data_IF_285308345574
#
_entry.id   IF_285308345574
#
_cell.length_a   1.000
_cell.length_b   1.000
_cell.length_c   1.000
_cell.angle_alpha   90.00
_cell.angle_beta   90.00
_cell.angle_gamma   90.00
#
_symmetry.space_group_name_H-M   'P 1'
#
loop_
_entity.id
_entity.type
_entity.pdbx_description
1 polymer ?
#
# COMPACT_ATOMS: atom_id res chain seq x y z
N UNK A 1 14.08 38.56 -4.85
CA UNK A 1 14.69 37.48 -3.89
C UNK A 1 14.15 38.27 -2.24
N UNK A 2 13.99 39.80 -2.32
CA UNK A 2 14.01 40.31 -1.24
C UNK A 2 12.41 40.68 -0.59
N UNK A 3 11.33 39.98 -1.31
CA UNK A 3 10.42 39.72 -1.13
C UNK A 3 9.69 41.62 -1.13
N UNK A 4 10.31 42.18 -1.42
CA UNK A 4 9.49 43.43 -1.91
C UNK A 4 8.39 43.52 -2.96
N UNK A 5 6.99 42.76 -1.89
CA UNK A 5 6.10 42.91 -3.23
C UNK A 5 5.92 44.31 -3.69
N UNK A 6 5.73 45.61 -3.28
CA UNK A 6 5.67 46.71 -3.88
C UNK A 6 6.44 46.88 -5.08
N UNK A 7 7.60 46.58 -5.01
CA UNK A 7 8.71 46.97 -5.71
C UNK A 7 7.98 46.31 -7.09
N UNK A 8 7.82 44.51 -6.62
CA UNK A 8 7.47 44.08 -7.54
C UNK A 8 6.52 44.34 -9.09
N UNK A 9 5.20 44.71 -7.86
CA UNK A 9 3.79 45.01 -8.54
C UNK A 9 3.73 46.74 -9.23
N UNK A 10 5.04 47.45 -8.79
CA UNK A 10 4.89 48.88 -9.42
C UNK A 10 6.29 48.67 -10.90
N UNK A 11 6.85 47.78 -10.90
CA UNK A 11 8.04 47.01 -12.48
C UNK A 11 7.16 46.53 -13.00
N UNK A 12 6.03 45.50 -12.57
CA UNK A 12 4.78 45.04 -13.52
C UNK A 12 3.81 46.35 -14.21
N UNK A 13 3.79 47.20 -13.13
CA UNK A 13 2.35 47.74 -13.95
C UNK A 13 3.15 49.20 -14.76
N UNK A 14 4.34 49.41 -14.31
CA UNK A 14 5.04 49.83 -15.50
C UNK A 14 5.43 49.03 -16.96
N UNK A 15 4.78 47.59 -16.81
CA UNK A 15 5.03 47.04 -18.51
C UNK A 15 6.11 46.41 -18.17
N UNK A 16 6.49 45.66 -17.39
CA UNK A 16 8.07 44.56 -17.15
C UNK A 16 7.60 43.55 -17.37
N UNK A 17 7.89 42.95 -18.01
CA UNK A 17 7.81 41.58 -18.69
C UNK A 17 8.04 40.44 -17.30
N UNK A 18 6.44 40.06 -17.35
CA UNK A 18 6.57 38.50 -16.09
C UNK A 18 7.65 37.35 -16.63
N UNK A 19 7.37 37.16 -17.51
CA UNK A 19 8.45 35.90 -18.44
C UNK A 19 9.54 36.15 -18.96
N UNK A 20 10.28 37.56 -18.32
CA UNK A 20 11.96 37.78 -18.59
C UNK A 20 12.28 37.01 -17.88
N UNK A 21 13.57 36.12 -18.55
CA UNK A 21 14.61 35.35 -17.77
C UNK A 21 16.04 35.97 -17.86
N UNK A 22 16.46 35.70 -16.63
CA UNK A 22 18.16 36.03 -16.74
C UNK A 22 19.11 35.36 -18.02
N UNK A 23 20.36 35.66 -17.83
CA UNK A 23 21.01 34.35 -18.40
C UNK A 23 21.46 33.11 -18.53
N UNK A 24 20.70 32.41 -17.53
CA UNK A 24 20.61 31.76 -17.12
C UNK A 24 18.96 30.61 -17.52
N UNK A 25 18.55 31.20 -17.93
CA UNK A 25 17.00 30.81 -18.27
C UNK A 25 15.86 31.47 -17.18
N UNK A 26 16.36 31.82 -15.70
CA UNK A 26 15.49 31.85 -14.88
C UNK A 26 15.00 32.97 -14.99
N UNK A 27 13.32 32.38 -14.39
CA UNK A 27 12.01 33.44 -15.10
C UNK A 27 12.12 34.16 -13.11
N UNK A 28 11.15 34.81 -13.39
CA UNK A 28 10.93 35.37 -11.58
C UNK A 28 9.64 34.30 -11.26
N UNK A 29 9.85 33.29 -11.86
CA UNK A 29 8.54 32.18 -10.55
C UNK A 29 9.62 31.33 -10.04
N UNK A 30 10.53 30.91 -10.74
CA UNK A 30 11.63 30.02 -10.07
C UNK A 30 12.04 30.91 -8.81
N UNK A 31 12.66 32.04 -9.02
CA UNK A 31 13.15 33.01 -7.71
C UNK A 31 11.92 33.22 -6.61
N UNK A 32 11.08 33.66 -7.03
CA UNK A 32 9.60 33.61 -6.23
C UNK A 32 9.68 31.99 -5.15
N UNK A 33 9.50 30.94 -5.84
CA UNK A 33 9.05 29.62 -5.45
C UNK A 33 10.37 29.05 -4.56
N UNK A 34 12.24 30.01 -4.98
CA UNK A 34 13.28 29.63 -3.57
C UNK A 34 12.96 30.40 -2.64
N UNK A 35 12.62 31.43 -2.87
CA UNK A 35 12.61 32.61 -1.64
C UNK A 35 11.37 32.58 -0.95
N UNK A 36 10.18 31.67 -1.02
CA UNK A 36 9.23 30.86 -0.49
C UNK A 36 8.34 32.86 -0.57
N UNK A 37 7.81 33.41 -1.80
CA UNK A 37 7.60 34.25 -1.69
C UNK A 37 5.89 34.40 -2.86
N UNK A 38 5.17 33.80 -1.72
CA UNK A 38 3.98 33.56 -2.41
C UNK A 38 3.13 34.33 -2.91
N UNK A 39 3.13 35.35 -2.51
CA UNK A 39 2.08 36.96 -3.37
C UNK A 39 2.51 36.87 -4.24
N UNK A 40 4.20 37.22 -4.79
CA UNK A 40 4.47 37.04 -6.16
C UNK A 40 4.43 35.80 -6.77
N UNK A 41 4.67 34.48 -6.52
CA UNK A 41 4.26 33.51 -7.30
C UNK A 41 2.54 33.75 -7.38
N UNK A 42 2.00 33.76 -6.40
CA UNK A 42 0.03 33.53 -6.97
C UNK A 42 -0.45 34.56 -8.13
N UNK A 43 0.51 35.88 -8.00
CA UNK A 43 0.32 36.86 -9.48
C UNK A 43 1.04 36.37 -10.54
N UNK A 44 1.87 35.60 -10.54
CA UNK A 44 2.76 34.84 -11.90
C UNK A 44 1.86 34.08 -12.17
N UNK A 45 1.36 33.03 -11.55
CA UNK A 45 0.44 31.66 -11.72
C UNK A 45 -0.98 32.29 -12.32
N UNK A 46 -1.46 33.30 -11.72
CA UNK A 46 -2.40 33.58 -12.29
C UNK A 46 -2.54 34.94 -13.25
N UNK A 47 -0.99 35.30 -13.74
CA UNK A 47 -0.82 35.77 -14.80
C UNK A 47 -0.34 35.23 -16.49
N UNK A 48 -1.31 33.66 -16.03
CA UNK A 48 -0.42 32.56 -17.38
C UNK A 48 1.06 32.03 -17.25
N UNK A 49 1.82 32.30 -16.58
CA UNK A 49 2.84 31.62 -16.33
C UNK A 49 3.18 30.37 -16.61
N UNK A 50 3.86 29.41 -16.94
CA UNK A 50 3.73 27.88 -16.74
C UNK A 50 4.07 27.52 -15.65
N UNK A 51 3.66 26.96 -15.37
CA UNK A 51 4.21 26.04 -13.70
C UNK A 51 5.16 25.14 -13.78
N UNK A 52 5.18 24.74 -15.34
CA UNK A 52 6.52 23.63 -15.31
C UNK A 52 7.78 24.28 -16.51
N UNK A 53 7.76 25.69 -16.39
CA UNK A 53 9.10 26.32 -16.92
C UNK A 53 10.45 26.04 -16.28
N UNK A 54 11.31 26.02 -17.80
CA UNK A 54 12.51 25.27 -16.88
C UNK A 54 13.65 26.31 -17.10
N UNK A 55 14.22 26.48 -16.57
CA UNK A 55 15.77 27.05 -16.63
C UNK A 55 16.89 26.19 -17.47
N UNK A 56 18.05 27.15 -18.13
CA UNK A 56 18.78 26.46 -18.96
C UNK A 56 19.14 25.14 -18.41
N UNK A 57 19.77 24.70 -17.12
CA UNK A 57 19.70 23.39 -16.24
C UNK A 57 18.59 22.56 -16.31
N UNK A 58 17.25 23.14 -16.76
CA UNK A 58 16.57 22.09 -16.83
C UNK A 58 15.49 21.63 -15.29
N UNK A 59 15.63 23.34 -14.48
CA UNK A 59 14.85 23.21 -13.22
C UNK A 59 13.50 23.55 -13.33
N UNK A 60 12.68 22.97 -12.96
CA UNK A 60 11.59 23.71 -12.34
C UNK A 60 11.25 24.72 -11.76
N UNK A 61 9.99 25.48 -11.35
CA UNK A 61 9.63 26.08 -9.54
C UNK A 61 9.45 25.68 -8.79
N UNK A 62 9.27 23.61 -8.63
CA UNK A 62 9.16 23.43 -7.89
C UNK A 62 10.08 22.39 -7.19
N UNK A 63 11.27 22.46 -8.27
CA UNK A 63 12.55 22.16 -8.19
C UNK A 63 13.23 23.41 -7.08
N UNK A 64 13.75 24.52 -7.49
CA UNK A 64 13.40 25.81 -6.72
C UNK A 64 13.31 25.67 -5.34
N UNK A 65 11.71 25.63 -5.19
CA UNK A 65 11.25 25.27 -3.91
C UNK A 65 11.67 24.47 -2.42
N UNK A 66 12.63 23.02 -3.47
CA UNK A 66 12.71 22.42 -2.58
C UNK A 66 14.10 22.89 -2.53
N UNK A 67 14.92 23.12 -3.44
CA UNK A 67 16.86 24.05 -3.20
C UNK A 67 16.69 25.20 -1.68
N UNK A 68 15.60 25.96 -2.08
CA UNK A 68 15.31 26.93 -0.78
C UNK A 68 16.67 28.23 -1.26
N UNK A 69 16.77 28.94 -0.50
CA UNK A 69 17.64 30.44 -0.57
C UNK A 69 19.31 29.97 -0.83
N UNK A 70 19.72 29.40 0.47
CA UNK A 70 20.50 29.09 0.44
C UNK A 70 20.79 27.42 1.02
N UNK A 71 22.24 27.38 0.46
CA UNK A 71 23.06 25.65 0.79
C UNK A 71 22.77 25.55 2.37
N UNK A 72 21.96 24.65 2.47
CA UNK A 72 21.66 24.11 4.31
C UNK A 72 20.73 25.03 4.94
N UNK A 73 19.65 25.67 4.87
CA UNK A 73 18.66 26.45 4.88
C UNK A 73 17.37 25.11 4.96
N UNK A 74 17.00 24.68 6.59
CA UNK A 74 16.19 24.38 6.87
C UNK A 74 14.66 24.96 7.27
N UNK A 75 13.84 24.51 6.42
CA UNK A 75 12.57 25.35 6.80
C UNK A 75 12.15 25.38 7.65
N UNK A 76 11.69 26.23 8.59
CA UNK A 76 10.48 26.31 9.96
C UNK A 76 9.31 25.83 9.59
N UNK A 77 8.65 25.12 9.76
CA UNK A 77 7.19 24.75 9.88
C UNK A 77 6.21 25.62 9.79
N UNK A 78 5.61 25.85 8.70
CA UNK A 78 4.81 26.87 8.52
C UNK A 78 5.48 28.22 7.74
N UNK A 79 7.15 27.77 7.49
CA UNK A 79 7.20 28.76 6.98
C UNK A 79 6.69 29.16 5.36
N UNK A 80 7.13 30.29 4.74
CA UNK A 80 6.53 30.78 3.33
C UNK A 80 7.24 29.88 1.95
N UNK A 81 7.97 29.21 2.61
CA UNK A 81 8.60 28.28 1.58
C UNK A 81 8.09 27.12 1.35
N UNK A 82 7.06 26.56 2.35
CA UNK A 82 6.35 25.18 2.70
C UNK A 82 5.12 25.58 1.51
N UNK A 83 4.52 26.54 1.96
CA UNK A 83 3.11 27.13 1.47
C UNK A 83 3.60 27.15 -0.17
N UNK A 84 4.76 27.57 -0.59
CA UNK A 84 4.61 27.95 -2.34
C UNK A 84 5.47 26.29 -2.70
N UNK A 85 5.44 25.21 -2.31
CA UNK A 85 5.49 23.84 -2.61
C UNK A 85 4.44 23.15 -2.86
N UNK A 86 3.31 23.42 -1.73
CA UNK A 86 1.91 22.99 -1.77
C UNK A 86 1.51 24.04 -2.88
N UNK A 87 1.56 25.41 -2.87
CA UNK A 87 0.98 26.42 -3.88
C UNK A 87 1.50 25.79 -5.43
N UNK A 88 2.25 25.39 -5.51
CA UNK A 88 3.08 24.77 -6.72
C UNK A 88 2.24 23.63 -7.53
N UNK A 89 2.01 22.65 -6.60
CA UNK A 89 1.44 21.35 -6.42
C UNK A 89 -0.04 21.70 -6.72
N UNK A 90 -0.90 22.12 -6.18
CA UNK A 90 -2.19 22.71 -6.63
C UNK A 90 -2.37 23.35 -7.53
N UNK A 91 -1.33 23.75 -8.77
CA UNK A 91 -1.67 24.75 -10.05
C UNK A 91 -1.02 23.44 -10.71
N UNK A 92 -0.80 21.94 -9.96
CA UNK A 92 -0.51 20.82 -11.26
C UNK A 92 0.96 20.80 -11.85
N UNK A 93 2.01 21.64 -11.09
CA UNK A 93 3.14 21.44 -10.91
C UNK A 93 3.47 19.50 -11.41
N UNK A 94 4.38 19.59 -12.33
CA UNK A 94 4.39 17.98 -12.48
C UNK A 94 5.68 17.93 -11.60
N UNK A 95 5.21 16.76 -10.26
CA UNK A 95 6.20 16.13 -9.51
C UNK A 95 7.03 15.62 -9.81
N UNK A 96 7.29 14.82 -11.18
CA UNK A 96 8.02 13.94 -11.43
C UNK A 96 9.27 14.19 -12.62
N UNK A 97 9.14 15.30 -12.94
CA UNK A 97 10.23 16.05 -13.75
C UNK A 97 11.36 15.54 -13.13
N UNK A 98 12.40 15.15 -14.46
CA UNK A 98 13.74 15.22 -14.20
C UNK A 98 14.98 16.16 -15.03
N UNK A 99 15.38 16.95 -14.30
CA UNK A 99 16.55 17.77 -14.91
C UNK A 99 17.84 16.65 -15.71
N UNK A 100 17.97 17.32 -16.84
CA UNK A 100 18.56 16.36 -18.05
C UNK A 100 20.26 16.24 -17.54
N UNK A 101 20.51 16.93 -16.71
CA UNK A 101 22.07 16.64 -16.18
C UNK A 101 22.08 15.06 -15.43
N UNK A 102 21.34 15.38 -14.53
CA UNK A 102 21.92 14.41 -13.15
C UNK A 102 20.48 13.38 -13.42
N UNK A 103 19.11 13.90 -13.73
CA UNK A 103 18.16 13.03 -13.46
C UNK A 103 17.17 13.57 -11.79
N UNK A 104 17.74 14.57 -11.65
CA UNK A 104 17.44 15.04 -10.34
C UNK A 104 15.74 15.11 -10.58
N UNK A 105 15.08 14.59 -9.94
CA UNK A 105 13.62 15.10 -9.55
C UNK A 105 13.39 15.99 -8.20
N UNK A 106 12.22 16.40 -7.86
CA UNK A 106 11.89 17.70 -6.67
C UNK A 106 12.39 17.04 -5.60
N UNK A 107 11.67 15.58 -5.47
CA UNK A 107 12.34 14.50 -5.00
C UNK A 107 14.33 14.32 -4.47
N UNK A 108 14.90 14.29 -5.13
CA UNK A 108 16.38 13.87 -4.82
C UNK A 108 16.66 15.80 -4.43
N UNK A 109 15.73 16.33 -4.63
CA UNK A 109 16.37 18.24 -4.59
C UNK A 109 16.12 18.68 -2.93
N UNK A 110 14.88 17.69 -2.59
CA UNK A 110 14.46 18.00 -1.29
C UNK A 110 15.30 17.09 -0.35
N UNK A 111 16.21 15.86 -0.69
CA UNK A 111 16.34 14.90 -0.19
C UNK A 111 17.97 15.44 0.32
N UNK A 112 18.74 16.24 -1.06
CA UNK A 112 20.28 16.64 -1.10
C UNK A 112 20.22 17.71 -0.33
N UNK A 113 19.30 18.75 -0.29
CA UNK A 113 18.79 19.56 0.28
C UNK A 113 18.38 19.98 2.11
N UNK A 114 18.19 18.66 2.09
CA UNK A 114 17.56 18.25 3.72
C UNK A 114 16.57 19.18 3.85
N UNK A 115 15.65 19.26 2.87
CA UNK A 115 14.11 20.08 3.29
C UNK A 115 12.95 18.78 4.03
N UNK A 116 13.01 18.50 4.50
CA UNK A 116 11.94 17.60 5.72
C UNK A 116 10.44 18.38 4.93
N UNK A 117 9.98 19.12 5.21
CA UNK A 117 8.82 19.94 4.55
C UNK A 117 8.25 19.85 3.22
N UNK A 118 9.26 20.63 2.47
CA UNK A 118 8.92 20.36 1.02
C UNK A 118 8.69 18.97 0.51
N UNK A 119 9.64 17.65 1.19
CA UNK A 119 9.56 16.27 0.74
C UNK A 119 8.32 15.52 1.69
N UNK A 120 8.15 16.56 2.99
CA UNK A 120 6.66 15.89 3.20
C UNK A 120 5.48 15.81 2.34
N UNK A 121 5.45 17.62 1.84
CA UNK A 121 3.92 18.01 1.05
C UNK A 121 4.08 17.41 -0.26
N UNK A 122 5.80 16.98 -1.15
CA UNK A 122 6.38 16.01 -2.73
C UNK A 122 5.18 14.25 -1.85
N UNK A 123 5.67 14.18 -0.52
CA UNK A 123 5.20 12.79 -0.40
C UNK A 123 4.05 12.33 -0.17
N UNK A 124 3.21 13.64 -0.34
CA UNK A 124 1.20 13.39 0.12
C UNK A 124 0.79 13.52 -1.04
N UNK A 125 1.64 13.49 -2.34
CA UNK A 125 0.64 13.91 -3.68
C UNK A 125 0.59 12.61 -3.79
N UNK A 126 -0.63 12.50 -4.70
CA UNK A 126 -1.12 10.67 -5.03
C UNK A 126 -0.13 10.50 -6.45
N UNK A 127 0.41 11.54 -7.29
CA UNK A 127 1.23 10.73 -8.41
C UNK A 127 2.68 10.74 -7.83
N UNK A 128 3.42 11.32 -6.87
CA UNK A 128 4.78 11.14 -6.82
C UNK A 128 5.13 9.65 -7.08
N UNK A 129 6.23 9.66 -7.43
CA UNK A 129 7.21 8.57 -8.00
C UNK A 129 8.10 8.42 -7.07
N UNK A 130 8.02 7.18 -6.27
CA UNK A 130 8.55 7.21 -5.08
C UNK A 130 9.64 6.13 -5.59
N UNK A 131 9.92 5.64 -6.56
CA UNK A 131 11.21 4.81 -7.20
C UNK A 131 11.37 5.39 -8.69
N UNK A 132 11.95 6.61 -8.38
CA UNK A 132 12.10 7.53 -9.55
C UNK A 132 13.98 7.58 -9.32
N UNK A 133 14.36 7.07 -10.52
CA UNK A 133 16.10 6.96 -10.56
C UNK A 133 16.60 7.79 -11.15
N UNK A 134 17.65 8.45 -10.48
CA UNK A 134 18.55 9.62 -10.74
C UNK A 134 19.47 8.96 -11.92
N UNK A 135 20.51 10.17 -12.34
CA UNK A 135 21.50 9.33 -13.60
C UNK A 135 22.91 8.07 -12.64
N UNK A 136 22.82 8.43 -11.82
CA UNK A 136 23.33 7.15 -11.03
C UNK A 136 22.47 6.15 -10.96
N UNK A 137 21.66 5.78 -11.51
CA UNK A 137 20.81 4.61 -11.14
C UNK A 137 19.84 4.75 -9.59
N UNK A 138 19.86 5.67 -8.49
CA UNK A 138 19.70 5.55 -7.25
C UNK A 138 17.92 5.59 -7.35
N UNK A 139 17.62 5.18 -6.89
CA UNK A 139 16.01 5.72 -6.15
C UNK A 139 16.18 6.00 -5.47
N UNK A 140 15.01 7.14 -4.64
CA UNK A 140 15.20 7.92 -3.51
C UNK A 140 15.43 7.98 -2.30
N UNK A 141 15.41 6.26 -1.71
CA UNK A 141 15.56 5.60 -0.96
C UNK A 141 17.26 5.63 -0.76
N UNK A 142 17.57 4.98 -1.72
CA UNK A 142 19.10 4.63 -1.57
C UNK A 142 19.51 6.09 -1.70
N UNK A 143 19.32 7.08 -2.41
CA UNK A 143 19.80 8.52 -2.24
C UNK A 143 19.53 8.85 -0.85
N UNK A 144 18.44 8.57 -0.27
CA UNK A 144 18.17 9.57 1.17
C UNK A 144 19.40 8.53 2.23
N UNK A 145 19.66 7.23 2.14
CA UNK A 145 21.13 6.73 2.72
C UNK A 145 22.15 7.45 2.68
N UNK A 146 22.26 7.59 1.18
CA UNK A 146 23.90 8.16 0.58
C UNK A 146 24.25 9.40 1.69
N UNK A 147 22.63 10.17 1.35
CA UNK A 147 23.06 11.85 1.87
C UNK A 147 22.61 12.00 3.81
N UNK A 148 22.97 10.44 4.33
CA UNK A 148 22.25 10.52 5.68
C UNK A 148 21.52 11.19 6.19
N UNK A 149 20.44 10.68 5.65
CA UNK A 149 18.86 11.88 5.51
C UNK A 149 18.14 11.10 6.80
N UNK A 150 18.31 10.23 7.76
CA UNK A 150 17.22 9.91 8.53
C UNK A 150 15.77 9.71 8.77
N UNK A 151 15.81 11.05 8.61
CA UNK A 151 13.58 12.11 8.85
C UNK A 151 13.62 11.33 7.24
N UNK A 152 13.87 11.53 5.92
CA UNK A 152 13.72 10.83 4.38
C UNK A 152 13.43 9.49 4.56
N UNK A 153 14.74 8.68 4.75
CA UNK A 153 14.43 7.64 5.15
C UNK A 153 13.86 7.08 5.88
N UNK A 154 13.03 7.19 6.94
CA UNK A 154 12.01 6.87 8.09
C UNK A 154 10.69 7.53 6.74
N UNK A 155 10.52 8.20 6.61
CA UNK A 155 8.95 8.72 6.34
C UNK A 155 9.13 7.42 4.79
N UNK A 156 9.92 7.41 3.80
CA UNK A 156 10.09 6.61 2.56
C UNK A 156 9.93 5.15 2.93
N UNK A 157 10.31 4.92 4.13
CA UNK A 157 10.47 3.34 4.34
C UNK A 157 8.57 3.07 5.01
N UNK A 158 8.30 4.02 5.70
CA UNK A 158 6.36 3.85 5.89
C UNK A 158 6.23 3.82 4.49
N UNK A 159 6.11 5.12 3.77
CA UNK A 159 5.28 4.96 2.57
C UNK A 159 5.02 3.60 1.81
N UNK A 160 6.38 3.17 1.69
CA UNK A 160 6.85 1.90 1.05
C UNK A 160 5.82 0.79 1.94
N UNK A 161 6.03 0.78 3.29
CA UNK A 161 5.71 -0.17 3.76
C UNK A 161 3.95 -0.27 4.14
N UNK A 162 3.45 1.26 3.68
CA UNK A 162 2.36 1.13 3.74
C UNK A 162 1.62 1.12 2.27
N UNK A 163 2.31 1.35 1.17
CA UNK A 163 1.72 0.49 0.04
C UNK A 163 2.01 -0.80 -0.37
N UNK A 164 2.67 -1.30 0.60
CA UNK A 164 2.95 -2.97 0.63
C UNK A 164 1.84 -3.64 1.77
N UNK A 165 0.92 -2.56 2.81
CA UNK A 165 0.14 -3.11 3.44
C UNK A 165 -0.94 -2.89 2.73
N UNK A 166 -1.04 -2.20 1.45
CA UNK A 166 -2.30 -1.79 0.43
C UNK A 166 -2.52 -3.05 -0.77
N UNK A 167 -0.99 -3.52 -0.87
CA UNK A 167 -0.58 -4.90 -1.54
C UNK A 167 -1.23 -6.18 -1.11
N UNK A 168 -1.79 -6.14 -0.09
CA UNK A 168 -2.41 -7.57 0.85
C UNK A 168 -3.86 -7.61 -0.12
N UNK A 169 -4.60 -8.53 -0.41
CA UNK A 169 -4.78 -8.71 -2.08
C UNK A 169 -5.85 -8.25 -2.15
N UNK A 170 -6.42 -6.79 -2.83
CA UNK A 170 -7.82 -6.99 -3.21
C UNK A 170 -8.86 -8.08 -3.22
N UNK A 171 -8.05 -9.24 -3.67
CA UNK A 171 -8.86 -10.31 -3.53
C UNK A 171 -9.22 -10.81 -2.25
N UNK A 172 -8.75 -10.96 -0.92
CA UNK A 172 -8.66 -11.27 0.10
C UNK A 172 -9.70 -10.02 1.25
N UNK A 173 -9.61 -9.30 0.32
CA UNK A 173 -10.60 -8.04 1.02
C UNK A 173 -11.90 -8.36 0.15
N UNK A 174 -12.05 -8.43 -1.05
CA UNK A 174 -13.45 -9.03 -1.61
C UNK A 174 -13.94 -10.34 -0.80
N UNK A 175 -12.77 -11.26 -0.86
CA UNK A 175 -13.51 -12.27 -0.23
C UNK A 175 -14.21 -12.58 1.07
N UNK A 176 -13.37 -11.24 2.23
CA UNK A 176 -14.05 -10.76 3.12
C UNK A 176 -15.64 -10.27 3.45
N UNK A 177 -15.47 -9.33 2.69
CA UNK A 177 -16.79 -8.34 2.23
C UNK A 177 -17.80 -9.15 1.57
N UNK A 178 -17.89 -9.83 0.51
CA UNK A 178 -18.94 -10.34 -0.44
C UNK A 178 -19.39 -11.61 0.48
N UNK A 179 -20.51 -12.00 1.18
CA UNK A 179 -21.19 -13.34 1.43
C UNK A 179 -21.14 -14.57 0.37
N UNK A 180 -21.66 -13.79 -1.20
CA UNK A 180 -21.70 -14.46 -2.03
C UNK A 180 -20.59 -15.58 -2.54
N UNK A 181 -18.81 -14.54 -2.70
CA UNK A 181 -18.05 -15.20 -2.92
C UNK A 181 -17.32 -16.10 -1.89
N UNK A 182 -17.25 -16.20 -0.46
CA UNK A 182 -17.23 -16.69 0.43
C UNK A 182 -18.18 -17.98 0.50
N UNK A 183 -19.23 -18.45 0.11
CA UNK A 183 -20.08 -19.28 0.16
C UNK A 183 -19.47 -19.90 -1.05
N UNK A 184 -19.60 -19.32 -2.06
CA UNK A 184 -18.69 -19.98 -3.48
C UNK A 184 -17.68 -20.68 -3.85
N UNK A 185 -16.28 -20.15 -2.79
CA UNK A 185 -14.90 -20.75 -2.70
C UNK A 185 -14.53 -21.81 -1.51
N UNK A 186 -15.92 -21.39 -0.55
CA UNK A 186 -15.64 -22.89 0.13
C UNK A 186 -16.30 -23.97 -0.41
N UNK A 187 -17.35 -23.41 -1.33
CA UNK A 187 -17.70 -24.93 -2.07
C UNK A 187 -17.20 -25.69 -3.06
N UNK A 188 -16.42 -24.66 -3.58
CA UNK A 188 -15.32 -25.09 -4.62
C UNK A 188 -14.06 -26.05 -4.11
N UNK A 189 -13.66 -25.75 -2.59
CA UNK A 189 -12.59 -26.23 -1.83
C UNK A 189 -13.02 -27.38 -1.00
N UNK A 190 -14.21 -27.25 -0.85
CA UNK A 190 -14.74 -28.64 -0.35
C UNK A 190 -15.07 -29.57 -1.64
N UNK A 191 -15.61 -29.23 -3.26
CA UNK A 191 -15.56 -30.11 -3.46
C UNK A 191 -14.02 -30.86 -4.30
N UNK A 192 -13.16 -29.54 -4.24
CA UNK A 192 -11.46 -29.97 -4.93
C UNK A 192 -11.22 -30.94 -3.91
N UNK A 193 -11.60 -30.23 -2.61
CA UNK A 193 -10.93 -32.36 -1.73
C UNK A 193 -11.97 -33.25 -1.97
N UNK A 194 -13.00 -33.02 -2.28
CA UNK A 194 -13.96 -34.26 -2.39
C UNK A 194 -13.57 -35.30 -3.86
N UNK A 195 -13.08 -34.23 -4.30
CA UNK A 195 -12.76 -34.95 -6.13
C UNK A 195 -10.81 -35.92 -5.75
N UNK A 196 -10.15 -35.06 -4.88
CA UNK A 196 -8.89 -35.15 -4.74
C UNK A 196 -8.89 -37.23 -3.99
N UNK A 197 -9.84 -37.16 -2.90
CA UNK A 197 -10.20 -37.83 -1.83
C UNK A 197 -10.76 -39.21 -2.60
N UNK A 198 -12.26 -39.34 -3.30
CA UNK A 198 -12.62 -39.75 -4.57
C UNK A 198 -11.63 -40.41 -5.62
N UNK A 199 -10.51 -39.40 -6.15
CA UNK A 199 -9.65 -40.66 -6.81
C UNK A 199 -8.66 -41.07 -5.69
N UNK A 200 -8.40 -40.78 -4.79
CA UNK A 200 -7.71 -41.80 -3.67
C UNK A 200 -8.28 -42.81 -3.64
N UNK A 201 -10.02 -42.96 -2.82
CA UNK A 201 -10.41 -44.32 -3.36
C UNK A 201 -10.71 -45.28 -3.84
N UNK A 202 -10.33 -44.72 -5.03
CA UNK A 202 -10.59 -45.21 -6.26
C UNK A 202 -9.72 -45.87 -6.95
N UNK A 203 -8.81 -45.95 -6.55
CA UNK A 203 -7.24 -46.48 -7.12
C UNK A 203 -7.14 -48.24 -5.72
N UNK A 204 -7.76 -48.79 -6.18
CA UNK A 204 -8.34 -50.24 -5.71
C UNK A 204 -6.30 -51.04 -5.61
N UNK A 205 -5.88 -50.60 -6.02
CA UNK A 205 -4.03 -51.56 -6.25
C UNK A 205 -3.14 -51.07 -5.24
N UNK A 206 -3.67 -50.55 -4.34
CA UNK A 206 -2.76 -49.78 -3.02
C UNK A 206 -3.41 -50.30 -1.80
N UNK A 207 -2.24 -50.48 -1.01
CA UNK A 207 -2.48 -50.70 0.25
C UNK A 207 -3.40 -50.21 1.29
N UNK A 208 -4.60 -50.42 2.48
CA UNK A 208 -5.24 -49.67 2.97
C UNK A 208 -4.97 -48.82 4.01
N UNK A 209 -3.86 -48.50 4.55
CA UNK A 209 -2.32 -47.79 4.56
C UNK A 209 -2.50 -46.72 4.22
N UNK A 210 -2.11 -46.65 3.07
CA UNK A 210 -1.72 -45.56 2.11
C UNK A 210 -2.94 -44.50 1.98
N UNK A 211 -4.02 -44.98 1.74
CA UNK A 211 -5.48 -45.07 1.44
C UNK A 211 -5.75 -43.79 2.58
N UNK A 212 -5.56 -44.32 4.18
CA UNK A 212 -6.01 -43.38 4.97
C UNK A 212 -4.55 -42.23 5.18
N UNK A 213 -3.38 -42.79 5.41
CA UNK A 213 -2.56 -41.59 5.00
C UNK A 213 -2.31 -40.35 4.18
N UNK A 214 -2.42 -40.67 2.66
CA UNK A 214 -2.25 -39.25 2.23
C UNK A 214 -3.31 -38.71 2.06
N UNK A 215 -4.76 -38.48 2.12
CA UNK A 215 -5.75 -37.70 2.63
C UNK A 215 -5.58 -37.07 4.11
N UNK A 216 -5.12 -37.71 5.12
CA UNK A 216 -4.55 -37.07 6.21
C UNK A 216 -3.53 -35.72 5.86
N UNK A 217 -2.66 -36.78 5.48
CA UNK A 217 -1.12 -35.41 4.83
C UNK A 217 -1.40 -34.28 4.02
N UNK A 218 -2.77 -34.74 2.97
CA UNK A 218 -3.05 -33.63 2.21
C UNK A 218 -3.94 -32.81 2.59
N UNK A 219 -4.50 -33.08 3.47
CA UNK A 219 -5.50 -32.05 4.26
C UNK A 219 -4.76 -30.85 5.58
N UNK A 220 -3.69 -31.69 6.01
CA UNK A 220 -2.46 -31.34 6.85
C UNK A 220 -1.67 -30.20 6.22
N UNK A 221 -1.06 -30.57 4.93
CA UNK A 221 -0.56 -29.83 4.19
C UNK A 221 -1.17 -28.47 3.45
N UNK A 222 -2.61 -28.46 2.98
CA UNK A 222 -3.55 -27.92 2.96
C UNK A 222 -4.09 -26.64 4.10
N UNK A 223 -3.96 -27.84 5.11
CA UNK A 223 -5.03 -26.86 6.07
C UNK A 223 -3.23 -25.81 6.51
N UNK A 224 -1.96 -26.36 6.49
CA UNK A 224 -0.76 -25.64 6.70
C UNK A 224 -1.07 -24.34 5.77
N UNK A 225 -0.97 -24.81 4.53
CA UNK A 225 -0.34 -23.80 3.71
C UNK A 225 -1.68 -22.63 3.57
N UNK A 226 -3.21 -23.05 3.64
CA UNK A 226 -4.38 -22.03 3.71
C UNK A 226 -3.67 -21.40 5.33
N UNK A 227 -3.55 -21.27 6.27
CA UNK A 227 -2.53 -20.65 7.59
C UNK A 227 -1.89 -19.96 6.73
N UNK A 228 -0.56 -19.88 6.49
CA UNK A 228 0.21 -19.59 5.73
C UNK A 228 -0.13 -18.15 4.98
N UNK A 229 -1.03 -18.52 4.01
CA UNK A 229 -0.98 -18.01 3.10
C UNK A 229 -2.39 -17.01 3.14
N UNK A 230 -3.36 -17.05 4.99
CA UNK A 230 -4.40 -16.42 4.70
C UNK A 230 -4.92 -15.82 5.80
N UNK A 231 -3.77 -16.35 7.33
CA UNK A 231 -3.96 -15.74 8.13
C UNK A 231 -2.80 -14.81 9.13
N UNK A 232 -3.12 -14.05 8.99
CA UNK A 232 -1.66 -13.00 9.84
C UNK A 232 -1.96 -13.60 11.26
N UNK A 233 -1.26 -14.07 11.97
CA UNK A 233 -0.94 -14.45 13.50
C UNK A 233 -1.73 -13.83 14.38
N UNK A 234 -2.55 -12.44 13.86
CA UNK A 234 -2.79 -11.04 14.95
C UNK A 234 -4.73 -10.90 15.15
N UNK A 235 -4.86 -11.21 13.84
CA UNK A 235 -6.70 -11.06 13.61
C UNK A 235 -7.14 -12.21 14.59
N UNK A 236 -8.00 -11.38 15.55
CA UNK A 236 -8.74 -12.19 17.10
C UNK A 236 -9.93 -13.52 16.58
N UNK A 237 -10.17 -13.46 15.27
CA UNK A 237 -11.25 -14.47 14.93
C UNK A 237 -10.75 -15.96 14.10
N UNK A 238 -9.59 -16.16 14.49
CA UNK A 238 -9.13 -17.45 14.13
C UNK A 238 -9.56 -18.77 14.72
N UNK A 239 -10.50 -18.54 15.47
CA UNK A 239 -10.91 -20.01 16.10
C UNK A 239 -12.06 -20.59 15.10
N UNK A 240 -13.10 -19.50 15.14
CA UNK A 240 -14.13 -19.89 13.93
C UNK A 240 -14.23 -20.63 13.03
N UNK A 241 -13.47 -20.27 12.00
CA UNK A 241 -13.21 -21.08 10.86
C UNK A 241 -12.21 -21.78 10.94
N UNK A 242 -11.01 -21.81 11.96
CA UNK A 242 -10.26 -23.61 12.01
C UNK A 242 -11.20 -24.81 12.78
N UNK A 243 -12.35 -23.98 13.63
CA UNK A 243 -13.14 -25.08 13.88
C UNK A 243 -14.43 -25.80 13.40
N UNK A 244 -14.63 -24.63 12.03
CA UNK A 244 -15.74 -25.23 11.10
C UNK A 244 -14.94 -26.09 10.21
N UNK A 245 -13.13 -25.82 9.79
CA UNK A 245 -13.32 -26.69 9.35
C UNK A 245 -12.69 -27.87 9.72
N UNK A 246 -12.24 -28.16 10.89
CA UNK A 246 -11.93 -29.14 12.12
C UNK A 246 -13.40 -29.84 11.80
N UNK A 247 -14.43 -29.52 12.17
CA UNK A 247 -15.57 -30.14 12.18
C UNK A 247 -15.97 -30.55 11.04
N UNK A 248 -16.10 -30.14 9.71
CA UNK A 248 -16.17 -30.66 8.72
C UNK A 248 -15.63 -31.90 8.04
N UNK A 249 -13.76 -31.72 8.32
CA UNK A 249 -13.34 -32.80 8.05
C UNK A 249 -13.72 -34.04 9.69
N UNK A 250 -13.90 -33.58 10.53
CA UNK A 250 -14.57 -34.75 11.82
C UNK A 250 -15.59 -34.91 11.11
N UNK A 251 -16.68 -34.71 10.71
CA UNK A 251 -17.75 -35.32 9.94
C UNK A 251 -17.64 -36.11 8.97
N UNK A 252 -16.65 -35.48 8.21
CA UNK A 252 -16.50 -36.49 6.78
C UNK A 252 -15.83 -37.94 7.24
N UNK A 253 -14.95 -37.85 8.16
CA UNK A 253 -14.01 -39.06 8.45
C UNK A 253 -15.33 -40.18 9.16
N UNK A 254 -15.60 -39.60 10.16
CA UNK A 254 -17.30 -40.72 10.56
C UNK A 254 -17.92 -40.84 9.41
N UNK A 255 -18.42 -40.31 8.35
CA UNK A 255 -19.30 -40.49 7.18
C UNK A 255 -18.50 -41.64 6.37
N UNK A 256 -17.18 -41.51 6.41
CA UNK A 256 -16.57 -42.36 5.61
C UNK A 256 -15.76 -43.85 6.44
N UNK A 257 -16.08 -43.68 7.84
CA UNK A 257 -15.88 -44.93 8.83
C UNK A 257 -16.93 -46.09 8.46
N UNK A 258 -18.30 -44.71 9.02
CA UNK A 258 -19.54 -45.39 8.80
C UNK A 258 -20.33 -46.38 7.47
N UNK A 259 -19.31 -45.88 5.89
CA UNK A 259 -19.97 -46.73 5.06
C UNK A 259 -18.85 -47.85 4.79
N UNK A 260 -17.93 -47.87 5.49
CA UNK A 260 -17.11 -49.54 5.58
C UNK A 260 -17.41 -50.52 6.50
N UNK A 261 -19.02 -50.21 7.46
CA UNK A 261 -18.54 -50.81 8.28
C UNK A 261 -20.14 -51.60 8.08
N UNK A 262 -20.69 -52.79 8.10
CA UNK A 262 -22.10 -53.55 8.09
C UNK A 262 -22.71 -53.44 8.99
N UNK A 263 -22.34 -53.65 10.30
CA UNK A 263 -23.04 -54.01 11.62
C UNK A 263 -22.75 -52.87 12.96
N UNK A 264 -23.88 -52.81 13.61
CA UNK A 264 -23.91 -51.37 14.47
C UNK A 264 -23.61 -51.78 15.79
N UNK A 265 -22.55 -50.84 16.60
CA UNK A 265 -22.66 -51.77 18.24
C UNK A 265 -22.03 -50.41 19.29
N UNK A 266 -22.41 -50.65 21.17
CA UNK A 266 -22.24 -49.99 21.53
C UNK A 266 -21.57 -48.34 21.25
N UNK A 267 -19.74 -48.62 20.84
CA UNK A 267 -19.44 -47.00 20.44
C UNK A 267 -20.18 -46.51 19.68
N UNK A 268 -21.47 -46.72 19.06
CA UNK A 268 -22.26 -45.61 17.82
C UNK A 268 -22.94 -44.51 18.99
N UNK A 269 -23.41 -45.14 20.28
CA UNK A 269 -24.42 -44.37 21.13
C UNK A 269 -23.51 -43.63 21.51
N UNK A 270 -22.31 -43.48 21.97
CA UNK A 270 -21.31 -42.42 22.78
C UNK A 270 -20.98 -41.28 21.42
N UNK A 271 -20.95 -41.93 19.99
CA UNK A 271 -20.51 -41.47 19.02
C UNK A 271 -22.03 -40.34 18.58
N UNK A 272 -22.81 -40.62 18.65
CA UNK A 272 -24.22 -39.68 18.53
C UNK A 272 -24.15 -38.74 19.59
N UNK A 273 -23.64 -39.21 20.95
CA UNK A 273 -23.50 -37.56 21.88
C UNK A 273 -22.51 -36.85 21.68
N UNK A 274 -21.18 -36.82 20.59
CA UNK A 274 -20.18 -36.29 20.15
C UNK A 274 -21.00 -35.06 19.06
N UNK A 275 -21.75 -35.58 18.20
CA UNK A 275 -22.54 -35.05 17.03
C UNK A 275 -23.53 -33.92 17.57
N UNK A 276 -24.58 -34.58 18.72
CA UNK A 276 -25.09 -33.48 19.33
C UNK A 276 -24.64 -32.84 20.14
N UNK A 277 -23.29 -32.64 20.69
CA UNK A 277 -22.68 -31.96 21.63
C UNK A 277 -21.92 -30.47 20.47
N UNK A 278 -21.43 -31.09 18.94
CA UNK A 278 -21.51 -29.90 18.19
C UNK A 278 -22.55 -29.30 17.99
N UNK A 279 -23.53 -29.71 17.88
CA UNK A 279 -25.20 -28.74 17.45
C UNK A 279 -25.05 -28.20 18.70
N UNK A 280 -25.02 -28.74 19.69
CA UNK A 280 -25.20 -27.78 20.71
C UNK A 280 -24.22 -26.51 20.96
N UNK A 281 -23.09 -26.71 20.49
CA UNK A 281 -22.35 -25.41 21.06
C UNK A 281 -22.29 -24.42 19.62
N UNK A 282 -22.87 -25.46 18.30
CA UNK A 282 -23.03 -24.35 17.12
C UNK A 282 -24.53 -23.36 17.88
N UNK A 283 -25.00 -23.67 18.74
CA UNK A 283 -26.44 -22.77 19.07
C UNK A 283 -25.93 -22.00 20.38
N UNK A 284 -25.41 -22.14 21.00
CA UNK A 284 -24.28 -21.01 21.98
C UNK A 284 -23.52 -19.82 21.18
N UNK A 285 -23.27 -20.54 20.26
CA UNK A 285 -22.13 -19.84 19.18
C UNK A 285 -23.24 -18.31 18.69
N UNK A 286 -24.17 -19.04 18.36
CA UNK A 286 -25.59 -18.03 17.39
C UNK A 286 -26.20 -17.11 18.57
N UNK A 287 -25.85 -17.54 19.70
CA UNK A 287 -25.97 -16.64 20.73
C UNK A 287 -24.88 -15.49 21.18
N UNK A 288 -23.65 -15.85 21.28
CA UNK A 288 -22.49 -15.04 21.20
C UNK A 288 -22.46 -14.01 19.84
N UNK A 289 -22.49 -14.33 18.70
CA UNK A 289 -22.44 -13.78 17.71
C UNK A 289 -23.37 -13.75 16.50
N UNK A 290 -24.54 -13.27 16.15
CA UNK A 290 -25.59 -13.32 15.68
C UNK A 290 -25.34 -13.16 14.24
N UNK A 291 -24.50 -12.51 13.65
CA UNK A 291 -24.32 -12.56 12.18
C UNK A 291 -23.49 -13.34 11.66
N UNK A 292 -22.54 -14.54 12.46
CA UNK A 292 -21.84 -15.49 12.26
C UNK A 292 -22.54 -16.37 11.18
N UNK A 293 -23.68 -16.76 11.65
CA UNK A 293 -24.67 -17.87 10.72
C UNK A 293 -25.78 -17.24 10.33
N UNK A 294 -26.29 -16.57 9.62
CA UNK A 294 -28.00 -16.78 9.08
C UNK A 294 -28.33 -17.60 7.70
#
# INVERSE_FOLDING_TARGET
RQGCTEAFFLLVDNGAAIKSADVNGVQPIHIAAQYGQIKILAYLLGSGVDVDCVDERGFTPLMYSCIGPSSGYVPLPNSSHVCCTQFLLTFGADVNHQEPTRHYSALHFSINNQNPISFHSLLKHPQINIHVKNGDNFDPLIFARMRQNSDAVAQLERRIQSTKAHIKPVFLQRYLVNAGIRKWLTRFFMLFIMTLIGLSVNSYEHSYWLRILFPIVVIFLCSHLFSYYVLEAKSVDHFAFAYVISSSVLMYITYWIYLQEPKFTISDIIYHFSTVYGLYCVRCIKTLNPGFIK
#
